data_IF_020824540298
#
_entry.id   IF_020824540298
#
_cell.length_a   1.000
_cell.length_b   1.000
_cell.length_c   1.000
_cell.angle_alpha   90.00
_cell.angle_beta   90.00
_cell.angle_gamma   90.00
#
_symmetry.space_group_name_H-M   'P 1'
#
loop_
_entity.id
_entity.type
_entity.pdbx_description
1 polymer ?
#
# COMPACT_ATOMS: atom_id res chain seq x y z
N UNK A 1 39.66 5.15 -5.93
CA UNK A 1 38.34 5.46 -4.73
C UNK A 1 38.23 4.65 -3.58
N UNK A 2 38.02 5.09 -2.57
CA UNK A 2 37.28 4.09 -1.06
C UNK A 2 35.61 4.18 -1.20
N UNK A 3 35.26 3.38 -0.64
CA UNK A 3 33.85 3.31 -0.44
C UNK A 3 33.76 4.36 0.74
N UNK A 4 34.34 4.66 1.66
CA UNK A 4 33.58 5.88 2.49
C UNK A 4 34.10 7.31 1.24
N UNK A 5 35.24 7.44 1.13
CA UNK A 5 35.57 8.56 0.01
C UNK A 5 33.91 8.66 -0.82
N UNK A 6 34.09 8.06 -1.49
CA UNK A 6 32.65 7.84 -2.46
C UNK A 6 31.32 8.31 -1.50
N UNK A 7 31.34 7.95 -0.43
CA UNK A 7 30.15 7.85 0.54
C UNK A 7 30.02 9.47 1.50
N UNK A 8 31.37 10.29 1.48
CA UNK A 8 31.32 11.34 1.83
C UNK A 8 30.90 12.55 0.94
N UNK A 9 31.54 12.55 -0.48
CA UNK A 9 31.42 12.86 -1.76
C UNK A 9 30.05 12.97 -2.17
N UNK A 10 29.40 11.77 -2.35
CA UNK A 10 27.63 11.69 -2.38
C UNK A 10 26.90 12.74 -1.94
N UNK A 11 27.65 12.33 -0.57
CA UNK A 11 26.65 13.02 0.76
C UNK A 11 26.52 14.40 0.79
N UNK A 12 27.68 15.08 0.46
CA UNK A 12 27.88 16.23 0.41
C UNK A 12 27.28 17.09 -1.01
N UNK A 13 27.45 16.59 -1.73
CA UNK A 13 26.92 16.65 -3.34
C UNK A 13 24.79 16.74 -3.03
N UNK A 14 24.52 15.95 -2.10
CA UNK A 14 23.03 15.61 -1.90
C UNK A 14 22.71 16.93 -0.61
N UNK A 15 23.56 16.93 0.35
CA UNK A 15 23.28 18.15 1.44
C UNK A 15 23.18 19.44 0.30
N UNK A 16 24.77 19.68 -0.38
CA UNK A 16 24.55 20.71 -1.06
C UNK A 16 23.49 21.32 -2.26
N UNK A 17 22.56 20.10 -2.35
CA UNK A 17 21.49 20.30 -3.66
C UNK A 17 20.02 20.20 -2.54
N UNK A 18 20.23 20.63 -1.23
CA UNK A 18 19.18 20.46 -0.47
C UNK A 18 18.52 19.43 -0.12
N UNK A 19 18.72 17.91 -1.08
CA UNK A 19 18.28 16.68 -0.47
C UNK A 19 17.76 16.55 0.62
N UNK A 20 16.40 16.24 1.24
CA UNK A 20 16.48 15.42 2.86
C UNK A 20 17.03 14.59 2.88
N UNK A 21 17.64 13.70 4.08
CA UNK A 21 18.66 13.10 4.69
C UNK A 21 19.65 12.60 3.85
N UNK A 22 20.36 13.68 2.85
CA UNK A 22 21.32 13.48 2.20
C UNK A 22 22.28 12.21 2.37
N UNK A 23 22.88 11.70 3.65
CA UNK A 23 23.67 10.85 4.53
C UNK A 23 23.16 9.40 3.63
N UNK A 24 21.60 9.14 4.38
CA UNK A 24 21.20 7.66 4.12
C UNK A 24 20.70 7.96 2.69
N UNK A 25 20.35 8.85 2.01
CA UNK A 25 20.28 8.60 0.56
C UNK A 25 21.65 8.59 -0.28
N UNK A 26 22.56 8.82 0.08
CA UNK A 26 24.18 8.85 -0.59
C UNK A 26 24.03 6.91 -0.53
N UNK A 27 23.88 6.55 0.59
CA UNK A 27 24.11 5.23 1.39
C UNK A 27 23.42 4.32 0.75
N UNK A 28 21.97 4.64 0.29
CA UNK A 28 20.95 3.51 -0.43
C UNK A 28 21.60 3.71 -1.73
N UNK A 29 22.63 4.64 -2.43
CA UNK A 29 22.67 4.87 -3.80
C UNK A 29 23.64 4.04 -4.15
N UNK A 30 24.43 4.55 -3.11
CA UNK A 30 25.80 3.53 -2.75
C UNK A 30 25.91 2.17 -3.16
N UNK A 31 25.07 1.82 -2.10
CA UNK A 31 24.74 0.04 -2.01
C UNK A 31 23.95 -0.82 -2.88
N UNK A 32 23.07 0.48 -3.87
CA UNK A 32 22.40 -0.58 -4.67
C UNK A 32 23.41 -0.33 -6.47
N UNK A 33 24.72 0.42 -6.48
CA UNK A 33 25.39 0.02 -7.34
C UNK A 33 26.71 -0.61 -7.01
N UNK A 34 26.72 -1.39 -5.50
CA UNK A 34 27.68 -2.26 -5.18
C UNK A 34 26.89 -3.53 -5.56
N UNK A 35 25.01 -3.56 -5.56
CA UNK A 35 24.28 -4.95 -5.29
C UNK A 35 24.83 -5.54 -4.11
N UNK A 36 24.98 -4.62 -2.87
CA UNK A 36 24.94 -5.23 -1.29
C UNK A 36 24.08 -4.35 -0.55
N UNK A 37 24.01 -4.69 0.83
CA UNK A 37 23.02 -4.59 1.85
C UNK A 37 23.94 -2.86 1.98
N UNK A 38 23.48 -2.23 2.96
CA UNK A 38 24.30 -0.58 3.57
C UNK A 38 24.73 -1.20 4.44
N UNK A 39 24.70 -2.37 5.40
CA UNK A 39 25.34 -3.12 6.32
C UNK A 39 27.06 -2.96 6.32
N UNK A 40 27.06 -3.41 4.62
CA UNK A 40 28.23 -3.28 3.61
C UNK A 40 29.32 -2.43 4.23
N UNK A 41 28.72 -1.10 3.54
CA UNK A 41 29.27 -0.05 2.97
C UNK A 41 30.66 0.14 4.68
N UNK A 42 29.90 -0.06 5.46
CA UNK A 42 30.48 0.15 7.10
C UNK A 42 31.21 -0.50 8.05
N UNK A 43 31.27 -1.88 7.09
CA UNK A 43 32.29 -2.72 7.44
C UNK A 43 33.48 -3.09 6.27
N UNK A 44 33.20 -2.22 5.39
CA UNK A 44 34.18 -2.41 4.33
C UNK A 44 34.83 -0.80 3.63
N UNK A 45 34.73 0.26 4.39
CA UNK A 45 34.72 1.30 4.08
C UNK A 45 36.53 1.88 3.25
N UNK A 46 37.16 0.69 3.59
CA UNK A 46 38.64 1.15 3.21
C UNK A 46 38.34 0.49 1.57
N UNK A 47 37.79 -0.14 1.36
CA UNK A 47 37.18 -1.19 0.07
C UNK A 47 37.77 -0.10 -0.94
N UNK A 48 38.53 -0.19 -2.33
CA UNK A 48 37.87 0.34 -3.05
C UNK A 48 36.68 -0.01 -4.37
N UNK A 49 36.39 1.37 -4.50
CA UNK A 49 35.27 1.20 -5.53
C UNK A 49 35.52 0.52 -7.43
N UNK A 50 35.01 -0.24 -7.67
CA UNK A 50 35.38 -0.49 -9.21
C UNK A 50 34.95 0.86 -10.26
N UNK A 51 35.62 0.90 -11.43
CA UNK A 51 35.10 1.92 -12.23
C UNK A 51 33.68 1.61 -12.24
N UNK A 52 33.14 0.31 -12.77
CA UNK A 52 32.01 0.67 -13.03
C UNK A 52 31.04 0.87 -11.85
N UNK A 53 31.19 0.12 -10.86
CA UNK A 53 30.36 0.95 -9.63
C UNK A 53 30.78 2.39 -9.17
N UNK A 54 31.60 2.71 -9.48
CA UNK A 54 31.63 4.39 -9.74
C UNK A 54 31.08 4.96 -10.22
N UNK A 55 30.62 4.86 -11.57
CA UNK A 55 30.25 5.06 -12.83
C UNK A 55 28.54 5.10 -12.23
N UNK A 56 28.14 3.89 -12.01
CA UNK A 56 26.79 3.25 -11.35
C UNK A 56 26.33 4.68 -10.53
N UNK A 57 27.34 4.71 -9.77
CA UNK A 57 26.57 5.44 -8.24
C UNK A 57 26.69 6.67 -8.98
N UNK A 58 27.53 7.44 -9.75
CA UNK A 58 27.60 8.84 -10.56
C UNK A 58 26.52 9.45 -11.24
N UNK A 59 26.04 8.07 -12.03
CA UNK A 59 24.54 7.64 -12.31
C UNK A 59 23.58 8.20 -11.59
N UNK A 60 23.42 7.43 -10.39
CA UNK A 60 22.13 7.27 -9.83
C UNK A 60 22.45 8.60 -8.59
N UNK A 61 23.50 9.29 -8.47
CA UNK A 61 23.30 10.74 -7.63
C UNK A 61 23.13 11.81 -8.48
N UNK A 62 23.57 11.69 -10.11
CA UNK A 62 23.30 12.48 -11.04
C UNK A 62 21.22 12.22 -11.30
N UNK A 63 21.20 11.40 -11.43
CA UNK A 63 19.26 11.33 -11.02
C UNK A 63 18.61 12.08 -10.02
N UNK A 64 19.14 11.42 -8.89
CA UNK A 64 18.78 12.17 -7.68
C UNK A 64 18.86 13.94 -7.43
N UNK A 65 19.74 14.10 -8.12
CA UNK A 65 19.84 15.53 -7.97
C UNK A 65 19.01 16.22 -9.15
N UNK A 66 18.82 15.56 -10.05
CA UNK A 66 17.39 15.81 -10.89
C UNK A 66 16.02 15.60 -10.12
N UNK A 67 16.11 15.49 -9.40
CA UNK A 67 14.59 15.59 -8.37
C UNK A 67 14.26 13.90 -8.66
N UNK A 68 14.29 13.12 -9.05
CA UNK A 68 13.95 11.44 -9.12
C UNK A 68 13.81 11.14 -7.92
N UNK A 69 12.99 10.24 -7.16
CA UNK A 69 12.95 9.46 -5.98
C UNK A 69 13.97 8.46 -5.98
N UNK A 70 14.72 8.14 -4.51
CA UNK A 70 15.43 7.22 -4.71
C UNK A 70 14.87 6.20 -4.90
N UNK A 71 13.44 5.63 -4.72
CA UNK A 71 13.09 4.72 -5.10
C UNK A 71 12.77 3.98 -6.21
N UNK A 72 12.69 5.44 -7.30
CA UNK A 72 12.71 4.72 -8.71
C UNK A 72 14.06 4.47 -9.29
N UNK A 73 15.00 5.11 -8.96
CA UNK A 73 16.52 5.05 -9.28
C UNK A 73 16.62 3.73 -8.66
N UNK A 74 16.31 2.92 -7.23
CA UNK A 74 17.22 1.78 -7.07
C UNK A 74 15.68 1.00 -7.64
N UNK A 75 14.09 1.07 -7.66
CA UNK A 75 13.45 0.12 -8.52
C UNK A 75 12.69 -0.56 -7.39
N UNK A 76 12.70 -0.01 -6.24
CA UNK A 76 12.05 -1.13 -4.99
C UNK A 76 11.73 0.31 -3.93
N UNK A 77 11.06 -0.22 -3.48
CA UNK A 77 10.24 0.17 -1.89
C UNK A 77 9.60 -0.75 -1.21
N UNK A 78 10.08 -0.56 0.15
CA UNK A 78 9.53 -1.30 1.36
C UNK A 78 8.13 -1.44 1.88
N UNK A 79 6.91 -1.95 1.79
CA UNK A 79 5.68 -2.03 2.16
C UNK A 79 5.45 -3.28 2.81
N UNK A 80 4.91 -3.19 4.22
CA UNK A 80 4.69 -4.09 5.24
C UNK A 80 5.51 -5.08 5.46
N UNK A 81 7.00 -4.92 5.58
CA UNK A 81 7.83 -5.93 5.16
C UNK A 81 8.28 -7.10 4.50
N UNK A 82 7.88 -6.22 3.36
CA UNK A 82 8.01 -6.98 1.79
C UNK A 82 8.49 -6.13 0.90
N UNK A 83 9.63 -6.18 -0.31
CA UNK A 83 10.26 -5.68 -1.01
C UNK A 83 9.30 -5.17 -2.76
N UNK A 84 8.26 -4.63 -2.70
CA UNK A 84 8.17 -4.10 -3.39
C UNK A 84 9.01 -3.33 -5.06
N UNK A 85 8.35 -3.95 -6.48
CA UNK A 85 9.20 -3.35 -7.33
C UNK A 85 8.31 -2.18 -7.92
N UNK A 86 9.03 -0.98 -7.85
CA UNK A 86 8.34 0.45 -8.41
C UNK A 86 9.27 1.12 -9.59
N UNK A 87 8.56 1.84 -10.05
CA UNK A 87 8.91 2.32 -11.54
C UNK A 87 7.74 3.51 -11.80
N UNK A 88 8.11 4.70 -12.48
CA UNK A 88 7.54 5.65 -12.82
C UNK A 88 6.03 5.67 -13.42
N UNK A 89 5.94 4.46 -13.18
CA UNK A 89 4.01 4.14 -13.99
C UNK A 89 2.79 3.71 -12.34
N UNK A 90 3.51 3.79 -11.35
CA UNK A 90 3.05 3.30 -9.91
C UNK A 90 3.42 4.38 -8.89
N UNK A 91 2.55 4.93 -7.81
CA UNK A 91 2.67 5.73 -6.98
C UNK A 91 3.84 4.65 -5.78
N UNK A 92 4.78 5.76 -5.30
CA UNK A 92 5.64 4.81 -4.80
C UNK A 92 4.70 4.54 -3.37
N UNK A 93 4.55 3.46 -2.57
CA UNK A 93 4.48 3.02 -1.42
C UNK A 93 3.98 3.57 -0.54
N UNK A 94 3.28 4.04 0.48
CA UNK A 94 3.54 5.39 1.71
C UNK A 94 3.73 4.19 2.62
N UNK A 95 4.53 4.46 3.81
CA UNK A 95 4.24 4.09 5.23
C UNK A 95 2.53 4.00 5.58
N UNK A 96 2.06 5.09 5.64
CA UNK A 96 0.67 5.42 6.08
C UNK A 96 -0.47 4.26 5.70
N UNK A 97 0.21 3.79 4.23
CA UNK A 97 -0.74 2.76 3.55
C UNK A 97 -1.02 1.81 4.39
N UNK A 98 0.15 0.98 5.00
CA UNK A 98 -0.01 0.13 6.13
C UNK A 98 -1.40 0.10 7.24
N UNK A 99 -1.54 1.36 7.55
CA UNK A 99 -2.90 1.35 8.45
C UNK A 99 -4.20 0.55 7.86
N UNK A 100 -3.78 1.09 6.30
CA UNK A 100 -5.40 0.24 5.64
C UNK A 100 -5.48 -1.05 5.03
N UNK A 101 -3.82 -1.75 5.29
CA UNK A 101 -3.93 -3.10 5.48
C UNK A 101 -4.00 -3.23 6.99
N UNK A 102 -3.64 -3.21 8.34
CA UNK A 102 -3.88 -3.11 9.26
C UNK A 102 -5.72 -3.29 10.03
N UNK A 103 -6.26 -1.91 9.41
CA UNK A 103 -7.64 -1.92 9.09
C UNK A 103 -8.08 -2.89 8.33
N UNK A 104 -7.88 -3.79 7.14
CA UNK A 104 -8.54 -4.10 6.49
C UNK A 104 -8.71 -5.77 7.15
N UNK A 105 -7.25 -6.01 7.67
CA UNK A 105 -7.38 -7.60 8.61
C UNK A 105 -8.06 -7.57 9.25
N UNK A 106 -8.33 -6.36 10.01
CA UNK A 106 -8.75 -6.91 11.68
C UNK A 106 -10.71 -7.05 11.63
N UNK A 107 -11.39 -6.16 10.42
CA UNK A 107 -12.40 -6.44 9.82
C UNK A 107 -12.42 -7.47 8.50
N UNK A 108 -11.45 -8.53 8.22
CA UNK A 108 -11.29 -10.31 7.46
C UNK A 108 -11.48 -10.87 8.39
N UNK A 109 -10.76 -10.39 10.05
CA UNK A 109 -10.41 -11.67 10.74
C UNK A 109 -12.24 -11.84 11.49
N UNK A 110 -12.86 -10.51 11.84
CA UNK A 110 -13.92 -10.39 12.80
C UNK A 110 -15.39 -11.45 11.51
N UNK A 111 -15.18 -11.07 9.79
CA UNK A 111 -16.54 -11.95 9.18
C UNK A 111 -15.40 -13.27 9.04
N UNK A 112 -14.37 -14.12 9.00
CA UNK A 112 -13.78 -15.11 8.44
C UNK A 112 -14.50 -16.33 9.95
N UNK A 113 -14.74 -17.36 9.56
CA UNK A 113 -14.91 -18.13 10.09
C UNK A 113 -13.31 -18.93 10.79
N UNK A 114 -13.34 -18.88 11.99
CA UNK A 114 -12.37 -19.35 12.66
C UNK A 114 -11.45 -20.84 11.60
N UNK A 115 -10.23 -20.74 11.41
CA UNK A 115 -9.21 -21.20 10.73
C UNK A 115 -9.48 -22.62 11.52
N UNK A 116 -9.59 -24.16 11.05
CA UNK A 116 -9.81 -25.72 11.37
C UNK A 116 -8.35 -25.31 12.77
N UNK A 117 -7.88 -25.86 13.43
CA UNK A 117 -7.48 -25.95 14.58
C UNK A 117 -6.06 -25.51 14.58
N UNK A 118 -5.75 -24.59 14.85
CA UNK A 118 -4.11 -24.45 15.79
C UNK A 118 -4.70 -24.51 17.02
N UNK A 119 -4.85 -25.77 17.63
CA UNK A 119 -4.67 -25.91 19.05
C UNK A 119 -2.93 -25.66 19.67
N UNK A 120 -3.68 -24.18 20.39
CA UNK A 120 -2.30 -23.61 20.95
C UNK A 120 -2.29 -24.83 22.18
N UNK A 121 -1.62 -25.54 22.58
CA UNK A 121 -0.88 -26.01 23.65
C UNK A 121 -0.04 -25.40 24.80
N UNK A 122 -0.99 -25.07 25.30
CA UNK A 122 0.01 -24.40 26.93
C UNK A 122 -1.04 -24.56 27.62
N UNK A 123 -0.83 -25.10 29.19
CA UNK A 123 -1.06 -25.28 30.09
C UNK A 123 -2.55 -25.29 30.97
N UNK A 124 -2.97 -26.86 31.27
CA UNK A 124 -3.90 -27.43 31.95
C UNK A 124 -3.87 -26.58 33.06
N UNK A 125 -4.92 -25.47 33.72
CA UNK A 125 -5.51 -25.63 34.98
C UNK A 125 -6.76 -25.76 35.61
N UNK A 126 -6.76 -26.50 36.13
CA UNK A 126 -8.64 -27.02 36.71
C UNK A 126 -9.02 -25.28 37.25
N UNK A 127 -10.42 -25.00 36.61
CA UNK A 127 -11.22 -24.49 37.69
C UNK A 127 -12.41 -24.79 36.69
N UNK A 128 -13.63 -25.44 37.57
CA UNK A 128 -15.13 -25.67 36.89
C UNK A 128 -15.71 -24.05 37.12
N UNK A 129 -16.96 -24.72 36.13
CA UNK A 129 -17.88 -23.82 36.23
C UNK A 129 -18.70 -22.69 34.91
N UNK A 130 -19.26 -23.44 34.42
CA UNK A 130 -20.72 -22.88 33.16
C UNK A 130 -20.19 -22.85 32.00
N UNK A 131 -20.63 -23.89 31.42
CA UNK A 131 -20.43 -23.23 29.71
C UNK A 131 -20.34 -21.72 29.22
N UNK A 132 -20.02 -21.76 28.31
CA UNK A 132 -20.31 -20.19 27.74
C UNK A 132 -21.46 -20.26 26.83
N UNK A 133 -22.47 -19.26 26.61
CA UNK A 133 -23.34 -19.15 25.99
C UNK A 133 -23.10 -19.53 24.26
N UNK A 134 -23.49 -20.34 23.69
CA UNK A 134 -23.34 -20.96 22.70
C UNK A 134 -23.38 -19.41 21.61
N UNK A 135 -22.32 -19.10 20.98
CA UNK A 135 -22.10 -17.68 19.75
C UNK A 135 -23.04 -18.40 18.63
N UNK A 136 -24.69 -18.00 18.45
CA UNK A 136 -25.16 -18.25 17.09
C UNK A 136 -23.78 -17.71 16.13
N UNK A 137 -23.30 -19.07 15.57
CA UNK A 137 -22.79 -18.62 14.52
C UNK A 137 -23.35 -17.58 13.40
N UNK A 138 -23.28 -16.99 12.62
CA UNK A 138 -23.56 -16.12 11.55
C UNK A 138 -24.40 -17.58 10.85
N UNK A 139 -25.47 -17.64 10.09
CA UNK A 139 -25.93 -18.23 9.14
C UNK A 139 -24.85 -18.13 8.18
N UNK A 140 -24.43 -19.03 7.37
CA UNK A 140 -23.55 -19.40 6.42
C UNK A 140 -24.40 -19.44 5.40
N UNK A 141 -24.68 -18.22 4.27
CA UNK A 141 -26.00 -18.27 3.45
C UNK A 141 -24.95 -18.93 2.01
N UNK A 142 -25.58 -20.70 2.02
CA UNK A 142 -25.01 -21.66 0.97
C UNK A 142 -24.91 -21.34 -0.41
N UNK A 143 -25.41 -19.58 -0.51
CA UNK A 143 -25.06 -19.36 -1.81
C UNK A 143 -24.09 -18.23 -2.12
N UNK A 144 -23.25 -17.91 -1.04
CA UNK A 144 -21.90 -17.15 -1.51
C UNK A 144 -20.93 -17.94 -1.04
N UNK A 145 -20.28 -17.75 -2.37
CA UNK A 145 -19.46 -18.59 -2.36
C UNK A 145 -18.04 -18.08 -1.58
N UNK A 146 -16.65 -18.07 -0.79
CA UNK A 146 -15.91 -18.37 -0.45
C UNK A 146 -15.76 -16.81 0.02
N UNK A 147 -15.39 -16.03 0.83
CA UNK A 147 -14.93 -14.06 0.62
C UNK A 147 -13.96 -14.02 -0.09
N UNK A 148 -14.26 -12.83 -0.69
CA UNK A 148 -12.83 -12.32 -1.68
C UNK A 148 -12.51 -11.04 -1.12
N UNK A 149 -11.49 -10.72 -1.05
CA UNK A 149 -10.91 -9.19 -1.23
C UNK A 149 -10.64 -8.16 -2.57
N UNK A 150 -11.02 -7.23 -2.61
CA UNK A 150 -11.02 -6.34 -3.62
C UNK A 150 -10.47 -4.76 -3.74
N UNK A 151 -9.17 -4.69 -4.25
CA UNK A 151 -8.00 -3.71 -4.05
C UNK A 151 -8.75 -2.95 -5.82
N UNK A 152 -8.88 -1.54 -5.04
CA UNK A 152 -9.38 -0.41 -6.52
C UNK A 152 -8.27 0.35 -6.24
N UNK A 153 -7.72 0.56 -7.97
CA UNK A 153 -6.17 1.50 -8.07
C UNK A 153 -5.05 0.71 -7.37
N UNK A 154 -4.82 -0.57 -7.74
CA UNK A 154 -3.74 -1.50 -7.14
C UNK A 154 -2.92 -0.65 -7.12
N UNK A 155 -2.18 -0.05 -8.20
CA UNK A 155 -0.88 0.67 -8.64
C UNK A 155 0.59 -0.41 -8.48
N UNK A 156 1.09 -0.37 -7.42
CA UNK A 156 2.32 -1.25 -7.16
C UNK A 156 1.85 -2.55 -7.15
N UNK A 157 0.23 -3.05 -6.45
CA UNK A 157 -0.24 -4.06 -5.84
C UNK A 157 0.48 -4.00 -4.19
N UNK A 158 0.21 -3.28 -4.01
CA UNK A 158 1.19 -3.03 -2.83
C UNK A 158 0.14 -3.70 -1.36
N UNK A 159 -1.19 -3.12 -1.43
CA UNK A 159 -2.56 -3.46 -0.62
C UNK A 159 -3.15 -4.61 -1.09
N UNK A 160 -3.32 -5.50 -2.35
CA UNK A 160 -3.58 -6.65 -2.80
C UNK A 160 -2.82 -7.97 -2.41
N UNK A 161 -1.34 -7.26 -2.93
CA UNK A 161 -0.30 -8.43 -2.28
C UNK A 161 -0.02 -8.53 -0.75
N UNK A 162 -0.01 -7.54 -0.68
CA UNK A 162 -0.16 -7.85 1.24
C UNK A 162 -1.28 -8.89 1.82
N UNK A 163 -2.58 -8.12 1.50
CA UNK A 163 -3.68 -8.89 1.59
C UNK A 163 -4.10 -10.61 1.36
N UNK A 164 -3.58 -10.53 0.43
CA UNK A 164 -3.40 -11.71 -0.03
C UNK A 164 -2.80 -13.06 0.45
N UNK A 165 -1.54 -12.55 0.98
CA UNK A 165 -0.34 -13.27 1.51
C UNK A 165 -0.96 -13.63 2.85
N UNK A 166 -1.33 -12.28 3.98
CA UNK A 166 -1.64 -11.76 5.06
C UNK A 166 -2.63 -13.12 5.42
N UNK A 167 -4.13 -13.37 4.18
CA UNK A 167 -5.37 -13.69 4.65
C UNK A 167 -5.58 -15.23 3.83
N UNK A 168 -4.81 -14.93 2.67
CA UNK A 168 -4.68 -15.92 1.92
C UNK A 168 -6.17 -16.21 1.32
N UNK A 169 -6.72 -15.19 1.36
CA UNK A 169 -8.40 -15.19 0.94
C UNK A 169 -8.01 -15.03 -1.09
N UNK A 170 -8.91 -15.08 -1.68
CA UNK A 170 -9.02 -14.89 -3.28
C UNK A 170 -9.04 -13.47 -3.49
N UNK A 171 -7.61 -12.81 -4.21
CA UNK A 171 -7.77 -11.42 -3.83
C UNK A 171 -8.03 -10.46 -5.19
N UNK A 172 -8.82 -9.94 -5.84
CA UNK A 172 -8.71 -9.48 -6.76
C UNK A 172 -8.68 -7.63 -6.85
N UNK A 173 -7.76 -7.38 -8.09
CA UNK A 173 -7.26 -6.01 -7.62
C UNK A 173 -8.14 -5.53 -9.56
N UNK A 174 -8.52 -3.59 -9.09
CA UNK A 174 -8.43 -3.45 -10.67
C UNK A 174 -7.56 -2.12 -10.55
N UNK A 175 -7.15 -2.04 -11.86
CA UNK A 175 -6.33 -0.87 -12.28
C UNK A 175 -6.72 -0.14 -13.34
N UNK A 176 -6.70 1.26 -13.59
CA UNK A 176 -7.12 2.09 -14.61
C UNK A 176 -5.69 1.59 -15.58
N UNK A 177 -4.16 2.11 -15.21
CA UNK A 177 -3.41 2.42 -16.37
C UNK A 177 -2.91 0.70 -16.40
N UNK A 178 -2.92 0.11 -17.96
CA UNK A 178 -1.93 -1.08 -17.87
C UNK A 178 -0.49 -1.23 -17.38
N UNK A 179 0.30 -0.05 -17.65
CA UNK A 179 1.27 -0.05 -17.29
C UNK A 179 1.60 -0.30 -15.72
N UNK A 180 1.16 0.09 -14.93
CA UNK A 180 0.49 0.11 -13.27
C UNK A 180 0.39 -1.95 -13.15
N UNK A 181 -0.82 -2.11 -13.68
CA UNK A 181 -1.31 -3.38 -13.50
C UNK A 181 -0.26 -4.16 -14.01
N UNK A 182 0.57 -3.82 -15.23
CA UNK A 182 2.05 -5.15 -15.20
C UNK A 182 2.98 -4.52 -13.84
N UNK A 183 3.38 -3.99 -13.61
CA UNK A 183 4.55 -3.74 -12.25
C UNK A 183 3.27 -4.60 -10.57
N UNK A 184 1.94 -4.37 -10.69
CA UNK A 184 1.28 -5.50 -9.85
C UNK A 184 1.26 -6.70 -9.80
N UNK A 185 1.01 -7.04 -11.10
CA UNK A 185 1.28 -8.44 -11.43
C UNK A 185 2.76 -9.27 -11.40
N UNK A 186 3.84 -8.29 -11.66
CA UNK A 186 5.40 -8.97 -11.39
C UNK A 186 5.58 -9.12 -10.13
N UNK A 187 4.91 -7.63 -8.70
CA UNK A 187 4.87 -7.87 -8.17
C UNK A 187 4.20 -9.28 -7.58
N UNK A 188 3.04 -9.31 -7.45
CA UNK A 188 2.52 -10.75 -7.14
C UNK A 188 2.94 -11.86 -7.23
N UNK A 189 3.80 -12.29 -8.79
CA UNK A 189 4.24 -13.73 -9.12
C UNK A 189 5.64 -13.06 -8.51
N UNK A 190 6.15 -12.16 -8.18
CA UNK A 190 7.61 -12.30 -6.94
C UNK A 190 7.85 -12.82 -6.21
N UNK A 191 6.16 -12.03 -5.31
CA UNK A 191 5.69 -12.34 -3.97
C UNK A 191 5.54 -13.73 -3.81
N UNK A 192 4.97 -14.59 -4.76
CA UNK A 192 4.04 -15.53 -5.05
C UNK A 192 2.97 -15.47 -4.30
N UNK A 193 2.13 -14.31 -4.62
CA UNK A 193 1.17 -13.53 -3.86
C UNK A 193 -0.46 -14.14 -4.85
N UNK A 194 -1.14 -14.95 -4.95
CA UNK A 194 -2.44 -15.61 -6.34
C UNK A 194 -3.18 -14.04 -5.96
N UNK A 195 -3.07 -12.97 -7.10
CA UNK A 195 -4.18 -11.72 -7.68
C UNK A 195 -4.36 -12.01 -8.73
N UNK A 196 -5.49 -11.30 -8.92
CA UNK A 196 -6.62 -11.64 -10.06
C UNK A 196 -6.42 -9.97 -10.45
N UNK A 197 -5.80 -9.68 -11.70
CA UNK A 197 -5.41 -8.50 -11.91
C UNK A 197 -6.12 -8.02 -12.99
N UNK A 198 -7.05 -6.76 -12.90
CA UNK A 198 -7.98 -6.43 -13.83
C UNK A 198 -8.02 -5.25 -14.16
N UNK A 199 -7.32 -4.36 -15.62
CA UNK A 199 -7.30 -3.65 -16.44
C UNK A 199 -8.85 -3.19 -16.62
N UNK A 200 -9.42 -1.75 -15.62
CA UNK A 200 -10.67 -1.22 -15.82
C UNK A 200 -10.84 -0.18 -14.79
N UNK A 201 -11.44 0.51 -14.90
CA UNK A 201 -11.84 1.96 -14.20
C UNK A 201 -12.99 1.18 -12.73
N UNK A 202 -12.48 1.68 -11.32
CA UNK A 202 -12.87 1.19 -9.99
C UNK A 202 -13.40 0.31 -10.48
N UNK A 203 -14.47 -0.17 -9.92
CA UNK A 203 -15.19 -1.26 -9.48
C UNK A 203 -16.30 -2.10 -11.15
N UNK A 204 -15.91 -1.18 -12.23
CA UNK A 204 -16.87 -1.43 -13.03
C UNK A 204 -16.87 -3.00 -13.98
N UNK A 205 -15.62 -3.67 -14.20
CA UNK A 205 -15.52 -5.22 -14.61
C UNK A 205 -15.83 -6.39 -13.10
N UNK A 206 -15.96 -5.62 -12.08
CA UNK A 206 -16.32 -6.82 -10.64
C UNK A 206 -17.63 -6.88 -10.54
N UNK A 207 -18.11 -8.55 -10.60
CA UNK A 207 -19.56 -9.12 -10.51
C UNK A 207 -19.83 -8.38 -9.47
N UNK A 208 -21.42 -8.20 -9.73
CA UNK A 208 -22.24 -7.60 -8.11
C UNK A 208 -22.31 -9.10 -7.12
N UNK A 209 -22.73 -7.98 -5.87
CA UNK A 209 -22.34 -9.07 -4.62
C UNK A 209 -21.52 -10.00 -4.85
N UNK A 210 -19.92 -10.13 -5.25
CA UNK A 210 -19.34 -10.81 -5.30
C UNK A 210 -17.80 -10.73 -4.50
N UNK A 211 -17.84 -9.21 -3.33
CA UNK A 211 -16.53 -9.08 -2.72
C UNK A 211 -17.23 -9.25 -1.20
N UNK A 212 -16.29 -9.43 -0.13
CA UNK A 212 -16.59 -9.14 1.25
C UNK A 212 -16.27 -8.23 1.66
N UNK A 213 -15.38 -7.89 0.84
CA UNK A 213 -14.16 -6.56 1.35
C UNK A 213 -13.81 -6.12 0.69
N UNK A 214 -13.85 -4.43 0.21
CA UNK A 214 -12.82 -3.47 -0.48
C UNK A 214 -12.08 -2.73 0.00
N UNK A 215 -10.67 -2.58 -0.44
CA UNK A 215 -10.09 -1.50 -0.18
C UNK A 215 -9.49 -0.28 -1.07
N UNK A 216 -8.85 0.28 -0.52
CA UNK A 216 -8.34 0.97 -1.60
C UNK A 216 -7.55 2.61 -0.53
N UNK A 217 -6.29 2.44 -1.76
CA UNK A 217 -5.52 4.03 -1.47
C UNK A 217 -6.05 5.07 -2.97
N UNK A 218 -6.95 5.33 -3.17
CA UNK A 218 -7.59 6.63 -4.43
C UNK A 218 -6.74 7.56 -4.23
N UNK A 219 -6.47 7.52 -5.44
CA UNK A 219 -6.26 9.58 -5.66
C UNK A 219 -6.74 10.44 -4.87
N UNK A 220 -6.15 11.43 -4.36
CA UNK A 220 -7.30 12.11 -3.21
C UNK A 220 -6.65 13.79 -3.41
N UNK A 221 -5.49 14.26 -4.43
CA UNK A 221 -5.24 15.31 -3.83
C UNK A 221 -6.03 16.40 -5.08
N UNK A 222 -6.42 17.45 -4.53
CA UNK A 222 -7.21 18.70 -6.02
C UNK A 222 -6.11 19.00 -6.85
N UNK A 223 -6.48 19.46 -8.22
CA UNK A 223 -5.74 19.94 -9.44
C UNK A 223 -4.82 21.12 -8.70
N UNK A 224 -5.92 21.64 -7.78
CA UNK A 224 -5.23 23.11 -7.54
C UNK A 224 -4.15 23.16 -6.30
N UNK A 225 -4.10 22.09 -5.73
CA UNK A 225 -2.73 22.19 -5.34
C UNK A 225 -1.14 21.29 -5.77
N UNK A 226 -1.41 21.06 -7.14
CA UNK A 226 -0.22 20.50 -7.29
C UNK A 226 0.91 21.26 -7.33
N UNK A 227 1.12 22.49 -7.17
CA UNK A 227 2.13 23.46 -7.11
C UNK A 227 2.84 23.48 -6.04
N UNK A 228 2.20 23.10 -4.72
CA UNK A 228 2.48 22.51 -3.37
C UNK A 228 3.02 21.56 -2.82
N UNK A 229 3.00 20.34 -4.35
CA UNK A 229 3.49 19.35 -4.00
C UNK A 229 5.03 19.25 -3.78
N UNK A 230 5.68 18.60 -3.01
CA UNK A 230 7.67 18.08 -3.25
C UNK A 230 7.38 17.84 -4.86
N UNK A 231 8.93 18.20 -5.06
CA UNK A 231 9.16 18.37 -6.53
C UNK A 231 9.35 16.57 -6.84
N UNK A 232 9.71 16.18 -6.37
CA UNK A 232 9.73 14.50 -6.56
C UNK A 232 8.37 13.83 -6.94
N UNK A 233 7.90 14.22 -5.55
CA UNK A 233 6.05 13.52 -6.47
C UNK A 233 5.56 14.21 -7.52
N UNK A 234 5.38 15.63 -7.45
CA UNK A 234 5.01 16.25 -8.77
C UNK A 234 5.60 16.26 -10.01
N UNK A 235 6.50 16.30 -9.93
CA UNK A 235 7.54 15.80 -11.42
C UNK A 235 7.53 14.09 -12.05
N UNK A 236 7.70 13.48 -11.27
CA UNK A 236 8.07 12.00 -11.08
C UNK A 236 7.28 10.55 -10.30
N UNK A 237 6.08 11.03 -10.35
CA UNK A 237 4.97 10.48 -9.90
C UNK A 237 3.84 10.39 -10.31
N UNK A 238 2.78 9.38 -11.03
CA UNK A 238 1.76 9.27 -11.86
C UNK A 238 0.85 9.98 -11.61
N UNK A 239 0.58 11.10 -12.83
CA UNK A 239 -0.49 12.36 -12.26
C UNK A 239 -1.94 11.73 -12.27
N UNK A 240 -2.34 10.41 -12.99
CA UNK A 240 -3.71 9.62 -12.40
C UNK A 240 -3.56 8.98 -10.71
N UNK A 241 -2.43 8.77 -10.49
CA UNK A 241 -2.36 8.31 -9.07
C UNK A 241 -1.99 9.39 -7.80
N UNK A 242 -2.15 10.53 -8.28
CA UNK A 242 -2.07 11.32 -7.66
C UNK A 242 -2.86 12.01 -7.31
N UNK A 243 -3.60 12.68 -8.44
CA UNK A 243 -4.95 14.28 -8.54
C UNK A 243 -6.51 13.29 -8.87
N UNK A 244 -6.99 13.40 -7.76
CA UNK A 244 -8.33 13.39 -8.24
C UNK A 244 -9.42 14.17 -8.94
N UNK A 245 -8.99 14.87 -9.21
CA UNK A 245 -9.80 15.93 -9.61
C UNK A 245 -10.45 17.32 -9.32
N UNK A 246 -10.76 18.34 -9.60
CA UNK A 246 -10.70 19.81 -9.19
C UNK A 246 -11.21 19.73 -7.24
N UNK A 247 -12.02 19.25 -7.18
CA UNK A 247 -12.16 18.74 -5.18
C UNK A 247 -11.44 18.12 -4.50
N UNK A 248 -10.57 17.03 -5.34
CA UNK A 248 -10.02 15.74 -4.25
C UNK A 248 -11.13 14.54 -4.11
N UNK A 249 -12.33 14.62 -4.42
CA UNK A 249 -13.51 13.41 -3.66
C UNK A 249 -14.13 12.53 -4.96
N UNK A 250 -13.64 13.16 -6.19
CA UNK A 250 -13.69 12.80 -7.05
C UNK A 250 -13.45 11.20 -7.25
N UNK A 251 -12.24 10.46 -7.02
CA UNK A 251 -12.75 9.24 -6.90
C UNK A 251 -13.00 8.50 -5.54
N UNK A 252 -13.06 8.98 -4.72
CA UNK A 252 -14.18 8.51 -3.45
C UNK A 252 -15.50 8.18 -3.89
N UNK A 253 -15.99 9.13 -4.39
CA UNK A 253 -17.51 8.93 -4.61
C UNK A 253 -17.88 8.38 -5.71
N UNK A 254 -16.56 8.09 -6.82
CA UNK A 254 -17.19 6.63 -7.62
C UNK A 254 -17.00 5.71 -7.02
N UNK A 255 -16.01 5.85 -5.70
CA UNK A 255 -15.45 4.12 -5.32
C UNK A 255 -16.82 3.82 -4.60
N UNK A 256 -17.21 4.76 -3.58
CA UNK A 256 -18.89 4.60 -2.47
C UNK A 256 -19.89 4.62 -3.30
N UNK A 257 -19.84 5.27 -4.41
CA UNK A 257 -21.31 5.06 -4.98
C UNK A 257 -21.35 3.60 -5.77
N UNK A 258 -20.20 3.20 -6.25
CA UNK A 258 -19.89 1.79 -6.58
C UNK A 258 -19.74 0.05 -5.83
N UNK A 259 -19.71 0.76 -4.47
CA UNK A 259 -19.19 -0.43 -3.65
C UNK A 259 -20.34 -1.44 -3.00
N UNK A 260 -21.49 -0.54 -3.14
CA UNK A 260 -22.83 -1.47 -2.87
C UNK A 260 -22.98 -2.10 -3.86
N UNK A 261 -23.20 -2.22 -5.45
CA UNK A 261 -23.27 -3.20 -5.98
C UNK A 261 -22.48 -4.61 -6.16
N UNK A 262 -21.14 -4.09 -5.62
CA UNK A 262 -20.00 -5.19 -6.00
C UNK A 262 -19.72 -5.92 -4.38
N UNK A 263 -20.30 -5.49 -3.20
CA UNK A 263 -19.91 -5.88 -2.14
C UNK A 263 -20.54 -6.96 -1.54
N UNK A 264 -21.10 -7.84 -0.86
CA UNK A 264 -22.06 -8.68 -0.40
C UNK A 264 -22.91 -7.95 0.54
N UNK A 265 -23.87 -8.03 0.90
CA UNK A 265 -24.70 -7.66 2.00
C UNK A 265 -23.90 -7.66 3.20
N UNK A 266 -23.70 -6.68 4.64
CA UNK A 266 -22.69 -6.80 5.50
C UNK A 266 -21.26 -6.42 5.05
N UNK A 267 -20.45 -6.53 3.60
CA UNK A 267 -19.48 -6.17 3.82
C UNK A 267 -19.12 -4.97 4.01
N UNK A 268 -17.14 -5.51 4.14
CA UNK A 268 -16.37 -3.88 4.19
C UNK A 268 -16.06 -3.29 2.95
N UNK A 269 -15.59 -1.74 2.89
CA UNK A 269 -14.97 -0.54 2.49
C UNK A 269 -14.13 -0.10 3.33
N UNK A 270 -12.66 -0.30 3.10
CA UNK A 270 -11.72 0.49 3.82
C UNK A 270 -10.71 1.33 2.95
N UNK A 271 -10.71 2.67 3.27
CA UNK A 271 -10.52 3.47 2.18
C UNK A 271 -9.11 4.19 2.94
N UNK A 272 -7.63 4.76 2.31
CA UNK A 272 -7.01 6.07 3.20
C UNK A 272 -7.72 7.32 2.21
N UNK A 273 -7.39 7.84 3.43
CA UNK A 273 -7.92 8.86 3.82
C UNK A 273 -6.25 10.55 3.54
N UNK A 274 -6.77 11.27 2.68
CA UNK A 274 -5.94 12.33 2.38
C UNK A 274 -6.17 13.41 3.76
N UNK A 275 -5.09 14.13 3.68
CA UNK A 275 -5.37 15.19 4.91
C UNK A 275 -6.20 16.01 4.69
N UNK A 276 -7.19 16.02 6.08
CA UNK A 276 -8.69 17.16 5.96
C UNK A 276 -9.67 15.91 5.44
N UNK A 277 -9.68 15.02 4.87
CA UNK A 277 -10.72 14.45 3.59
C UNK A 277 -12.03 13.59 4.67
N UNK A 278 -11.44 13.65 5.96
CA UNK A 278 -12.61 12.83 6.84
C UNK A 278 -14.17 12.87 6.57
N UNK A 279 -14.12 14.58 6.71
CA UNK A 279 -15.20 14.96 6.49
C UNK A 279 -16.43 15.16 5.17
N UNK A 280 -15.51 15.04 4.42
CA UNK A 280 -15.95 15.23 2.97
C UNK A 280 -16.17 13.03 2.71
N UNK A 281 -15.48 12.30 2.78
CA UNK A 281 -15.81 11.22 2.70
C UNK A 281 -16.81 10.78 3.93
N UNK A 282 -17.07 11.23 4.60
CA UNK A 282 -18.01 10.61 5.35
C UNK A 282 -19.39 11.08 5.40
N UNK A 283 -19.40 12.08 4.43
CA UNK A 283 -20.45 12.65 3.82
C UNK A 283 -20.66 11.99 2.52
N UNK A 284 -19.82 11.23 2.52
CA UNK A 284 -19.98 10.63 0.59
C UNK A 284 -20.62 8.77 1.41
N UNK A 285 -20.37 8.59 2.50
CA UNK A 285 -20.46 7.82 3.27
C UNK A 285 -22.32 7.96 4.06
N UNK A 286 -22.75 8.94 4.15
CA UNK A 286 -24.07 9.12 4.69
C UNK A 286 -25.14 7.87 4.32
N UNK A 287 -25.78 7.13 5.03
CA UNK A 287 -26.54 6.02 5.75
C UNK A 287 -25.88 4.70 5.08
N UNK A 288 -24.53 4.71 5.51
CA UNK A 288 -24.28 3.61 5.78
C UNK A 288 -24.09 3.34 7.32
N UNK A 289 -25.02 2.08 7.60
CA UNK A 289 -24.63 1.79 8.97
C UNK A 289 -23.11 1.60 10.00
N UNK A 290 -22.35 1.40 9.66
CA UNK A 290 -21.18 0.99 10.80
C UNK A 290 -20.49 2.41 9.40
N UNK A 291 -19.59 3.32 10.70
CA UNK A 291 -18.58 4.04 9.93
C UNK A 291 -17.33 4.24 11.20
N UNK A 292 -16.17 3.76 10.38
CA UNK A 292 -14.97 4.10 11.45
C UNK A 292 -13.82 4.71 11.08
N UNK A 293 -13.16 5.54 11.60
CA UNK A 293 -12.21 6.39 11.19
C UNK A 293 -10.97 5.59 12.38
N UNK A 294 -9.67 5.82 11.50
CA UNK A 294 -8.67 4.68 12.60
C UNK A 294 -7.51 5.84 12.20
N UNK A 295 -7.21 7.01 13.29
CA UNK A 295 -5.89 8.14 13.30
C UNK A 295 -4.51 7.11 12.90
N UNK A 296 -3.35 7.49 12.09
CA UNK A 296 -1.92 7.53 12.51
C UNK A 296 -1.64 7.84 14.27
N UNK A 297 -0.69 7.34 14.78
CA UNK A 297 0.15 7.67 15.81
C UNK A 297 0.24 9.00 16.25
N UNK A 298 0.09 10.31 15.00
CA UNK A 298 0.20 11.44 15.26
C UNK A 298 -1.28 12.22 15.53
N UNK A 299 -2.27 11.08 15.21
CA UNK A 299 -3.83 11.52 16.09
C UNK A 299 -4.48 12.09 14.47
N UNK A 300 -3.51 11.63 13.52
CA UNK A 300 -4.16 12.32 12.02
C UNK A 300 -5.26 11.46 11.49
N UNK A 301 -6.19 11.50 11.03
CA UNK A 301 -7.16 10.74 10.51
C UNK A 301 -6.61 9.98 9.49
N UNK A 302 -5.94 8.65 9.09
CA UNK A 302 -5.58 7.97 8.03
C UNK A 302 -6.41 6.92 7.27
N UNK A 303 -7.65 6.08 7.76
CA UNK A 303 -8.18 5.73 7.43
C UNK A 303 -9.96 5.89 7.94
N UNK A 304 -10.35 5.09 6.57
CA UNK A 304 -11.70 5.32 7.26
C UNK A 304 -12.43 4.00 6.73
N UNK A 305 -13.09 3.27 7.59
CA UNK A 305 -14.08 2.00 7.12
C UNK A 305 -15.16 1.92 7.26
N UNK A 306 -16.46 1.80 6.35
CA UNK A 306 -17.58 1.78 6.40
C UNK A 306 -18.49 0.46 6.16
N UNK A 307 -19.70 -0.33 6.53
CA UNK A 307 -20.01 -1.38 6.25
C UNK A 307 -21.68 -0.95 5.32
N UNK A 308 -21.78 -2.09 4.14
CA UNK A 308 -23.09 -1.98 3.69
C UNK A 308 -24.19 -2.79 4.39
N UNK A 309 -25.28 -2.46 4.33
CA UNK A 309 -26.19 -2.92 4.93
C UNK A 309 -26.71 -4.85 4.28
N UNK A 310 -26.57 -5.24 5.46
CA UNK A 310 -27.03 -6.66 5.69
C UNK A 310 -28.01 -6.69 4.59
#
# INVERSE_FOLDING_TARGET
MTLHTALLQGTRLLEDAGIAVPRLTAEVLLAHALGRERVFLYAHGEQELAELEWLHYGRYLHQRLQGMPTQYITRRQEFYGREFRVTPDVLIPRPETEHVVEVALRHWQAEAPAPPGKVSKVGQTLSSVNPPAERLQPAEDPGAGPPRILDIGTGSGALAVTLALETGAETWATEISPAAAAVAARNALALGARVHIVVGDVAGAIAAGSMSLIVSNPPYVPLAQRDGLQREVRDFEPHAALFAGPSGFEIYSRIVAGAPRVLRPGGWIVMELGFGCEAGVRALLAGWPEIEVTPDLAGIPRVIAARVAA
#
